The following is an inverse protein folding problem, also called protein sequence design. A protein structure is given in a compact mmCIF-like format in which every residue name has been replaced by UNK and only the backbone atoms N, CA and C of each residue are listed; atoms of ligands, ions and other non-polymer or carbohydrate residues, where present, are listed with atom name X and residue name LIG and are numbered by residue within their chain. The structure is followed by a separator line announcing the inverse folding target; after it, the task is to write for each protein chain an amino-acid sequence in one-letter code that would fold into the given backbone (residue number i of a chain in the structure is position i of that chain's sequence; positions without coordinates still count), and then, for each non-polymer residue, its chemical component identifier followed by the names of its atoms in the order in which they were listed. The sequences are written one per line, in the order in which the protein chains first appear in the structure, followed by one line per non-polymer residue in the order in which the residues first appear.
data_IF_537081505198
#
_entry.id   IF_537081505198
#
_cell.length_a   1.000
_cell.length_b   1.000
_cell.length_c   1.000
_cell.angle_alpha   90.00
_cell.angle_beta   90.00
_cell.angle_gamma   90.00
#
_symmetry.space_group_name_H-M   'P 1'
#
loop_
_entity.id
_entity.type
_entity.pdbx_description
1 polymer ?
#
# COMPACT_ATOMS: atom_id res chain seq x y z
N UNK A 1 -8.14 -0.87 -44.64
CA UNK A 1 -7.15 -0.40 -43.16
C UNK A 1 -6.89 -0.79 -42.48
N UNK A 2 -6.24 -1.78 -42.05
CA UNK A 2 -5.64 -2.23 -40.91
C UNK A 2 -5.47 -0.86 -39.61
N UNK A 3 -6.52 -0.82 -38.82
CA UNK A 3 -6.36 -0.60 -37.71
C UNK A 3 -4.66 -0.31 -36.97
N UNK A 4 -4.13 0.51 -36.80
CA UNK A 4 -2.64 -0.10 -36.17
C UNK A 4 -3.01 0.27 -35.13
N UNK A 5 -3.13 -1.16 -34.21
CA UNK A 5 -2.92 -1.21 -32.64
C UNK A 5 -1.87 -0.56 -31.91
N UNK A 6 -1.60 0.78 -31.48
CA UNK A 6 -0.54 1.21 -31.15
C UNK A 6 -0.45 0.38 -29.62
N UNK A 7 -1.33 -0.41 -28.95
CA UNK A 7 -1.55 -1.60 -27.94
C UNK A 7 -0.81 -2.68 -28.17
N UNK A 8 0.29 -3.41 -27.06
CA UNK A 8 0.53 -4.32 -26.94
C UNK A 8 -0.17 -5.10 -26.42
N UNK A 9 -0.96 -6.76 -26.83
CA UNK A 9 -1.47 -7.16 -26.14
C UNK A 9 -0.72 -7.92 -25.11
N UNK A 10 -0.60 -7.66 -23.59
CA UNK A 10 0.38 -8.21 -22.30
C UNK A 10 -0.38 -9.58 -22.57
N UNK A 11 -1.73 -9.87 -22.58
CA UNK A 11 -2.38 -11.18 -22.34
C UNK A 11 -4.10 -10.78 -21.93
N UNK A 12 -4.56 -12.42 -22.15
CA UNK A 12 -6.31 -12.44 -22.01
C UNK A 12 -6.31 -12.77 -20.48
N UNK A 13 -7.09 -13.25 -19.59
CA UNK A 13 -7.27 -13.82 -18.69
C UNK A 13 -9.18 -14.02 -18.93
N UNK A 14 -8.83 -15.12 -18.92
CA UNK A 14 -10.62 -15.98 -19.00
C UNK A 14 -10.18 -17.37 -18.48
N UNK A 15 -10.84 -17.34 -17.02
CA UNK A 15 -10.91 -18.45 -16.03
C UNK A 15 -12.23 -18.48 -15.81
N UNK A 16 -12.84 -20.02 -15.21
CA UNK A 16 -14.21 -20.11 -14.53
C UNK A 16 -14.11 -19.46 -13.00
N UNK A 17 -13.11 -19.61 -12.41
CA UNK A 17 -13.11 -19.03 -11.14
C UNK A 17 -13.25 -17.63 -10.36
N UNK A 18 -13.26 -17.04 -11.96
CA UNK A 18 -13.39 -15.25 -12.07
C UNK A 18 -15.03 -15.18 -11.51
N UNK A 19 -15.98 -16.10 -11.32
CA UNK A 19 -17.12 -16.19 -11.45
C UNK A 19 -17.54 -16.25 -10.01
N UNK A 20 -16.36 -16.62 -8.88
CA UNK A 20 -16.19 -16.43 -8.12
C UNK A 20 -16.26 -15.25 -7.22
N UNK A 21 -15.30 -14.45 -7.81
CA UNK A 21 -15.46 -12.84 -7.62
C UNK A 21 -16.62 -11.77 -8.02
N UNK A 22 -17.34 -12.56 -8.96
CA UNK A 22 -18.82 -12.04 -9.23
C UNK A 22 -18.62 -11.92 -10.74
N UNK A 23 -17.95 -12.12 -11.23
CA UNK A 23 -17.42 -12.26 -12.97
C UNK A 23 -18.60 -13.08 -13.84
N UNK A 24 -19.17 -11.94 -14.84
CA UNK A 24 -20.03 -12.98 -15.64
C UNK A 24 -21.11 -11.84 -16.22
N UNK A 25 -21.14 -10.34 -15.96
CA UNK A 25 -21.11 -9.26 -16.15
C UNK A 25 -20.79 -8.34 -17.12
N UNK A 26 -20.98 -7.24 -17.93
CA UNK A 26 -19.80 -6.26 -18.28
C UNK A 26 -20.05 -5.47 -17.35
N UNK A 27 -18.98 -4.87 -16.74
CA UNK A 27 -18.23 -3.77 -15.76
C UNK A 27 -17.88 -4.14 -14.57
N UNK A 28 -18.19 -5.37 -14.29
CA UNK A 28 -18.31 -6.47 -12.91
C UNK A 28 -17.23 -6.02 -12.29
N UNK A 29 -15.91 -5.40 -12.83
CA UNK A 29 -14.49 -5.44 -12.28
C UNK A 29 -14.96 -3.98 -11.93
N UNK A 30 -15.71 -3.16 -12.18
CA UNK A 30 -15.79 -1.64 -11.99
C UNK A 30 -16.40 -1.42 -11.78
N UNK A 31 -17.61 -1.86 -11.06
CA UNK A 31 -19.04 -1.84 -10.13
C UNK A 31 -19.21 -2.35 -9.05
N UNK A 32 -18.31 -2.93 -8.91
CA UNK A 32 -17.70 -3.80 -7.24
C UNK A 32 -16.96 -2.86 -6.45
N UNK A 33 -18.04 -2.14 -5.86
CA UNK A 33 -16.42 -1.24 -4.79
C UNK A 33 -15.90 -2.42 -3.95
N UNK A 34 -16.29 -3.23 -3.47
CA UNK A 34 -15.96 -4.51 -2.46
C UNK A 34 -14.67 -4.98 -3.58
N UNK A 35 -14.34 -5.06 -4.29
CA UNK A 35 -13.57 -5.87 -5.22
C UNK A 35 -12.33 -4.96 -4.86
N UNK A 36 -11.27 -5.53 -4.32
CA UNK A 36 -10.00 -5.09 -4.83
C UNK A 36 -8.92 -5.71 -5.63
N UNK A 37 -8.03 -5.06 -6.24
CA UNK A 37 -7.20 -5.34 -7.39
C UNK A 37 -5.94 -5.13 -7.25
N UNK A 38 -5.06 -5.87 -6.98
CA UNK A 38 -3.46 -5.38 -7.34
C UNK A 38 -2.59 -5.78 -8.43
N UNK A 39 -1.88 -5.10 -9.33
CA UNK A 39 -1.32 -5.68 -10.55
C UNK A 39 0.81 -5.22 -10.43
N UNK A 40 0.98 -6.70 -11.11
CA UNK A 40 2.16 -6.71 -10.76
C UNK A 40 2.54 -7.18 -12.28
N UNK A 41 4.08 -7.05 -12.63
CA UNK A 41 4.81 -6.98 -14.00
C UNK A 41 3.74 -8.64 -14.70
N UNK A 42 3.81 -9.74 -14.37
CA UNK A 42 3.34 -11.00 -14.29
C UNK A 42 1.88 -11.51 -14.49
N UNK A 43 1.04 -10.67 -13.07
CA UNK A 43 -0.19 -11.42 -12.86
C UNK A 43 -0.86 -9.93 -12.23
N UNK A 44 -1.98 -10.41 -11.66
CA UNK A 44 -3.10 -9.81 -11.25
C UNK A 44 -3.46 -10.84 -9.80
N UNK A 45 -3.66 -9.67 -9.06
CA UNK A 45 -4.33 -10.59 -7.55
C UNK A 45 -5.77 -9.62 -7.61
N UNK A 46 -6.23 -10.42 -7.47
CA UNK A 46 -8.27 -9.83 -7.20
C UNK A 46 -8.58 -10.35 -5.97
N UNK A 47 -9.47 -9.97 -5.09
CA UNK A 47 -10.19 -10.07 -3.67
C UNK A 47 -11.25 -9.54 -3.37
N UNK A 48 -12.00 -10.59 -3.16
CA UNK A 48 -13.23 -9.66 -2.59
C UNK A 48 -13.10 -9.75 -0.75
N UNK A 49 -13.93 -10.32 0.34
CA UNK A 49 -13.74 -10.02 1.35
C UNK A 49 -13.51 -11.26 2.16
N UNK A 50 -13.32 -12.56 1.54
CA UNK A 50 -13.24 -13.92 1.95
C UNK A 50 -12.14 -14.54 0.83
N UNK A 51 -12.00 -14.25 -0.39
CA UNK A 51 -11.15 -15.55 -1.02
C UNK A 51 -10.29 -14.33 -1.84
N UNK A 52 -9.03 -14.39 -2.03
CA UNK A 52 -8.11 -14.00 -3.14
C UNK A 52 -8.06 -14.91 -4.59
N UNK A 53 -7.53 -14.63 -5.38
CA UNK A 53 -7.59 -14.76 -6.63
C UNK A 53 -5.90 -14.31 -7.24
N UNK A 54 -5.06 -15.32 -7.63
CA UNK A 54 -3.97 -15.07 -8.04
C UNK A 54 -4.09 -14.86 -9.92
N UNK A 55 -3.37 -14.29 -11.02
CA UNK A 55 -3.94 -14.56 -12.17
C UNK A 55 -3.03 -14.22 -12.89
N UNK A 56 -1.78 -15.35 -13.79
CA UNK A 56 -0.73 -14.79 -14.47
C UNK A 56 -1.48 -14.36 -15.96
N UNK A 57 -0.75 -13.37 -16.31
CA UNK A 57 -1.30 -13.11 -17.79
C UNK A 57 -0.56 -14.43 -18.78
N UNK A 58 0.03 -15.05 -18.98
CA UNK A 58 0.66 -16.01 -19.44
C UNK A 58 0.33 -17.39 -19.49
N UNK A 59 -0.69 -17.79 -19.89
CA UNK A 59 -1.33 -19.17 -19.86
C UNK A 59 -0.48 -20.08 -20.81
N UNK A 60 1.03 -20.25 -21.31
CA UNK A 60 1.30 -21.04 -21.65
C UNK A 60 2.32 -21.91 -20.10
N UNK A 61 2.72 -20.71 -19.71
CA UNK A 61 3.46 -21.06 -18.25
C UNK A 61 2.61 -21.65 -16.90
N UNK A 62 2.87 -23.45 -17.18
CA UNK A 62 2.37 -24.02 -15.39
C UNK A 62 2.48 -23.15 -14.14
N UNK A 63 3.27 -22.42 -14.43
CA UNK A 63 2.89 -21.17 -13.07
C UNK A 63 2.01 -20.12 -12.76
N UNK A 64 1.24 -19.80 -14.20
CA UNK A 64 0.29 -18.90 -14.42
C UNK A 64 -1.13 -19.51 -14.47
N UNK A 65 -1.10 -20.71 -13.35
CA UNK A 65 -2.58 -20.83 -13.38
C UNK A 65 -3.24 -20.05 -12.27
N UNK A 66 -4.16 -20.35 -11.89
CA UNK A 66 -4.81 -19.59 -10.93
C UNK A 66 -5.23 -20.32 -9.87
N UNK A 67 -4.19 -19.43 -8.90
CA UNK A 67 -4.03 -19.78 -7.59
C UNK A 67 -4.97 -18.94 -6.32
N UNK A 68 -5.83 -19.83 -5.93
CA UNK A 68 -6.66 -19.50 -5.09
C UNK A 68 -6.59 -19.86 -3.62
N UNK A 69 -6.96 -18.18 -3.31
CA UNK A 69 -6.17 -18.22 -1.10
C UNK A 69 -7.57 -17.94 -0.58
N UNK A 70 -7.90 -19.20 0.43
CA UNK A 70 -9.24 -18.52 1.47
C UNK A 70 -8.60 -18.30 2.77
N UNK A 71 -7.93 -17.54 2.77
CA UNK A 71 -7.54 -17.17 4.44
C UNK A 71 -8.78 -17.74 5.33
N UNK A 72 -7.94 -18.63 6.11
CA UNK A 72 -8.93 -18.95 7.57
C UNK A 72 -9.04 -17.90 8.49
N UNK A 73 -10.29 -16.97 8.57
CA UNK A 73 -9.87 -15.88 9.59
C UNK A 73 -11.26 -16.12 10.14
N UNK A 74 -11.01 -16.05 11.40
CA UNK A 74 -12.10 -15.96 12.40
C UNK A 74 -12.89 -14.84 12.64
N UNK A 75 -14.62 -14.64 13.25
CA UNK A 75 -15.00 -13.23 13.10
C UNK A 75 -14.28 -12.35 13.96
N UNK A 76 -13.69 -12.87 14.88
CA UNK A 76 -12.52 -11.57 15.84
C UNK A 76 -11.45 -11.21 14.76
N UNK A 77 -11.28 -11.86 13.76
CA UNK A 77 -10.21 -11.51 12.80
C UNK A 77 -10.68 -10.95 11.15
N UNK A 78 -12.10 -10.73 11.38
CA UNK A 78 -12.92 -9.88 9.75
C UNK A 78 -12.94 -10.65 8.90
N UNK A 79 -12.63 -9.67 7.88
CA UNK A 79 -13.01 -9.75 6.46
C UNK A 79 -11.78 -9.37 5.78
N UNK A 80 -10.97 -9.35 4.91
CA UNK A 80 -9.92 -8.90 3.73
C UNK A 80 -10.48 -7.66 3.43
N UNK A 81 -10.02 -6.51 3.63
CA UNK A 81 -10.14 -5.14 3.53
C UNK A 81 -8.88 -4.46 2.91
N UNK A 82 -7.85 -4.79 2.59
CA UNK A 82 -7.22 -4.45 1.84
C UNK A 82 -6.09 -5.92 1.08
N UNK A 83 -5.02 -5.82 -0.33
CA UNK A 83 -4.01 -6.59 -0.63
C UNK A 83 -3.28 -5.85 -1.25
N UNK A 84 -2.08 -6.43 -1.07
CA UNK A 84 -0.82 -5.24 -2.13
C UNK A 84 0.26 -6.15 -2.14
N UNK A 85 1.21 -6.24 -2.98
CA UNK A 85 1.95 -7.14 -3.51
C UNK A 85 3.25 -6.85 -2.69
N UNK A 86 4.18 -7.45 -2.09
CA UNK A 86 5.36 -7.49 -1.34
C UNK A 86 6.47 -7.90 -2.41
N UNK A 87 7.20 -7.09 -3.02
CA UNK A 87 8.39 -7.63 -4.35
C UNK A 87 9.81 -7.05 -3.63
N UNK A 88 10.71 -8.07 -2.94
CA UNK A 88 12.11 -7.29 -2.52
C UNK A 88 12.90 -8.95 -3.52
N UNK A 89 13.60 -8.29 -4.21
CA UNK A 89 14.53 -8.67 -4.90
C UNK A 89 13.61 -9.78 -5.71
N UNK A 90 14.31 -11.50 -5.81
CA UNK A 90 13.58 -11.70 -6.34
C UNK A 90 12.48 -13.11 -5.55
N UNK A 91 12.38 -12.16 -4.21
CA UNK A 91 10.77 -12.87 -3.48
C UNK A 91 9.99 -11.88 -3.85
N UNK A 92 8.95 -12.87 -4.19
CA UNK A 92 7.42 -12.13 -4.32
C UNK A 92 6.41 -12.92 -3.62
N UNK A 93 5.44 -12.18 -2.87
CA UNK A 93 4.49 -12.50 -1.65
C UNK A 93 3.48 -11.81 -1.81
N UNK A 94 2.18 -11.87 -1.50
CA UNK A 94 0.63 -11.26 -1.27
C UNK A 94 0.64 -10.99 0.24
N UNK A 95 0.88 -10.11 0.11
CA UNK A 95 0.36 -9.07 1.63
C UNK A 95 -1.71 -9.06 1.18
N UNK A 96 -1.71 -9.16 2.67
CA UNK A 96 -3.65 -9.22 2.87
C UNK A 96 -3.50 -8.28 4.33
N UNK A 97 -4.10 -7.54 4.48
CA UNK A 97 -4.88 -6.60 5.31
C UNK A 97 -6.82 -7.03 5.82
N UNK A 98 -6.67 -7.30 7.02
CA UNK A 98 -8.20 -7.09 7.50
C UNK A 98 -8.95 -6.09 7.69
N UNK A 99 -10.15 -6.46 8.38
CA UNK A 99 -11.50 -5.25 8.90
C UNK A 99 -11.22 -5.09 10.25
N UNK A 100 -10.10 -5.84 10.90
CA UNK A 100 -10.16 -5.72 12.35
C UNK A 100 -8.45 -5.68 12.71
N UNK A 101 -7.66 -5.56 11.69
CA UNK A 101 -6.17 -5.04 12.06
C UNK A 101 -5.33 -5.97 12.29
N UNK A 102 -5.39 -7.13 11.35
CA UNK A 102 -4.32 -8.39 11.12
C UNK A 102 -3.86 -8.17 9.96
N UNK A 103 -2.52 -8.44 9.57
CA UNK A 103 -1.76 -8.46 8.41
C UNK A 103 -1.29 -9.87 8.38
N UNK A 104 -1.70 -10.36 7.02
CA UNK A 104 -1.48 -12.00 6.55
C UNK A 104 -0.10 -11.42 5.57
N UNK A 105 0.31 -12.60 5.36
CA UNK A 105 1.32 -13.04 4.20
C UNK A 105 1.24 -14.04 3.70
N UNK A 106 0.94 -13.86 2.25
CA UNK A 106 0.64 -15.42 1.83
C UNK A 106 1.79 -15.89 0.22
N UNK A 107 2.27 -16.70 0.25
CA UNK A 107 3.43 -17.20 -0.70
C UNK A 107 2.54 -17.19 -2.09
N UNK A 108 2.91 -16.79 -3.21
CA UNK A 108 2.09 -16.95 -4.55
C UNK A 108 1.57 -18.20 -5.14
N UNK A 109 2.23 -19.33 -3.99
CA UNK A 109 1.40 -20.58 -4.27
C UNK A 109 -0.02 -20.71 -3.30
N UNK A 110 -0.08 -19.57 -2.39
CA UNK A 110 -1.21 -19.84 -1.40
C UNK A 110 -0.94 -20.03 0.03
N UNK A 111 0.17 -20.54 0.16
CA UNK A 111 0.49 -20.98 1.86
C UNK A 111 0.31 -19.49 2.92
N UNK A 112 0.22 -19.65 3.72
CA UNK A 112 0.26 -19.11 4.60
C UNK A 112 1.91 -18.69 5.26
N UNK A 113 2.31 -17.41 4.89
CA UNK A 113 3.95 -17.55 5.42
C UNK A 113 3.81 -17.02 6.74
N UNK A 114 2.89 -15.52 7.15
CA UNK A 114 2.69 -14.75 8.60
C UNK A 114 1.10 -14.64 8.61
N UNK A 115 1.39 -14.38 10.31
CA UNK A 115 0.16 -13.43 10.44
C UNK A 115 -0.17 -12.87 11.87
N UNK A 116 -0.17 -11.95 12.39
CA UNK A 116 -0.31 -11.31 13.01
C UNK A 116 -1.30 -10.01 13.16
N UNK A 117 -1.57 -9.57 14.32
CA UNK A 117 -2.37 -8.19 14.54
C UNK A 117 -1.97 -7.29 14.69
N UNK A 118 -1.64 -5.72 13.80
CA UNK A 118 -1.24 -5.05 14.14
C UNK A 118 -1.70 -4.04 14.95
N UNK A 119 -2.74 -3.04 14.81
CA UNK A 119 -3.53 -2.46 16.05
C UNK A 119 -5.27 -2.70 15.36
N UNK A 120 -6.13 -2.58 16.20
CA UNK A 120 -7.58 -2.82 16.26
C UNK A 120 -7.89 -1.69 15.19
N UNK A 121 -8.49 -2.55 14.23
CA UNK A 121 -9.52 -1.39 13.33
C UNK A 121 -9.53 -2.00 11.53
N UNK A 122 -9.86 -0.75 11.01
CA UNK A 122 -9.67 -1.70 9.45
C UNK A 122 -8.39 -1.27 9.08
N UNK A 123 -8.15 -2.21 7.89
CA UNK A 123 -6.38 -1.74 7.30
C UNK A 123 -7.58 -0.89 5.85
N UNK A 124 -6.82 -0.06 5.75
CA UNK A 124 -7.61 0.90 4.69
C UNK A 124 -6.24 0.69 3.35
N UNK A 125 -5.13 0.66 3.83
CA UNK A 125 -4.30 -0.08 2.36
C UNK A 125 -2.77 -0.02 3.39
N UNK A 126 -2.44 -1.11 2.41
CA UNK A 126 -0.74 -1.65 2.68
C UNK A 126 0.02 -0.86 1.34
N UNK A 127 0.89 -0.59 1.94
CA UNK A 127 2.00 -0.03 0.37
C UNK A 127 3.21 -0.27 1.01
N UNK A 128 4.01 -0.80 -0.25
CA UNK A 128 5.43 -1.42 -0.15
C UNK A 128 6.13 -0.60 -0.97
N UNK A 129 7.62 0.04 -0.06
CA UNK A 129 8.07 1.21 -0.59
C UNK A 129 9.63 0.75 -0.97
N UNK A 130 10.55 1.29 -1.91
CA UNK A 130 11.76 0.87 -2.09
C UNK A 130 12.44 2.53 -1.88
N UNK A 131 12.77 2.66 -0.42
CA UNK A 131 13.25 4.38 -0.75
C UNK A 131 14.88 4.42 -0.41
N UNK A 132 15.26 4.87 -2.03
CA UNK A 132 16.92 5.33 -2.23
C UNK A 132 17.15 6.35 -1.34
N UNK A 133 18.36 6.27 -0.80
CA UNK A 133 18.49 7.46 0.32
C UNK A 133 19.58 8.25 -0.70
N UNK A 134 19.26 9.75 -1.26
CA UNK A 134 19.47 10.52 -2.02
C UNK A 134 21.29 11.22 -1.94
N UNK A 135 21.70 10.60 -0.80
CA UNK A 135 22.68 11.27 -0.63
C UNK A 135 24.09 10.38 -0.44
N UNK A 136 23.83 8.99 0.01
CA UNK A 136 24.71 7.99 -0.44
C UNK A 136 24.52 6.86 -1.14
N UNK A 137 26.01 6.06 -1.45
CA UNK A 137 25.09 4.38 -2.22
C UNK A 137 25.06 3.72 -1.28
N UNK A 138 24.25 3.85 -0.17
CA UNK A 138 23.57 2.86 0.81
C UNK A 138 22.53 1.98 -0.16
N UNK A 139 22.57 0.93 0.69
CA UNK A 139 21.30 -0.68 0.62
C UNK A 139 19.88 0.38 0.23
N UNK A 140 19.19 0.02 -0.97
CA UNK A 140 17.73 0.77 -0.63
C UNK A 140 16.79 0.24 0.78
N UNK A 141 16.31 1.18 1.26
CA UNK A 141 15.73 1.29 2.24
C UNK A 141 13.91 0.79 2.31
N UNK A 142 14.31 -0.47 1.96
CA UNK A 142 12.77 -1.60 2.00
C UNK A 142 11.48 -0.96 3.44
N UNK A 143 10.37 -0.66 2.96
CA UNK A 143 9.38 -0.75 4.06
C UNK A 143 8.27 -0.86 3.06
N UNK A 144 7.22 -2.13 4.54
CA UNK A 144 5.80 -2.34 4.58
C UNK A 144 5.18 -0.89 4.73
N UNK A 145 4.57 -0.28 4.86
CA UNK A 145 3.43 0.50 5.72
C UNK A 145 1.73 -0.03 5.51
N UNK A 146 1.38 -0.21 6.83
CA UNK A 146 -0.23 -0.50 7.36
C UNK A 146 -0.67 1.44 7.13
N UNK A 147 -1.86 1.27 6.29
CA UNK A 147 -2.44 2.48 6.80
C UNK A 147 -3.67 2.21 7.13
N UNK A 148 -4.22 2.75 8.47
CA UNK A 148 -5.37 2.59 9.20
C UNK A 148 -5.88 3.83 9.48
N UNK A 149 -7.31 4.17 9.96
CA UNK A 149 -7.96 5.46 10.53
C UNK A 149 -6.93 5.80 11.29
N UNK A 150 -6.47 7.11 11.33
CA UNK A 150 -5.61 7.82 12.04
C UNK A 150 -3.86 7.41 12.45
N UNK A 151 -4.23 5.95 11.84
CA UNK A 151 -2.68 5.34 12.16
C UNK A 151 -2.14 4.56 11.18
N UNK A 152 -0.60 5.16 11.41
CA UNK A 152 0.49 4.62 10.05
C UNK A 152 1.25 3.32 11.09
N UNK A 153 1.52 1.89 10.16
CA UNK A 153 2.07 1.64 10.97
C UNK A 153 3.26 1.23 9.82
N UNK A 154 4.67 1.09 10.39
CA UNK A 154 5.77 0.46 9.24
C UNK A 154 6.44 -0.44 10.13
N UNK A 155 6.81 -1.38 8.80
CA UNK A 155 7.93 -2.49 9.24
C UNK A 155 8.92 -2.43 8.34
N UNK A 156 10.35 -2.45 9.05
CA UNK A 156 11.33 -2.28 8.63
C UNK A 156 11.32 -3.22 7.17
N UNK A 157 11.62 -2.67 5.78
CA UNK A 157 11.95 -3.84 5.12
C UNK A 157 12.86 -4.94 5.15
N UNK A 158 13.83 -4.73 5.44
CA UNK A 158 15.22 -6.02 6.30
C UNK A 158 14.78 -7.19 7.12
N UNK A 159 13.73 -6.62 8.10
CA UNK A 159 12.98 -7.74 8.48
C UNK A 159 12.08 -8.78 8.21
N UNK A 160 11.05 -7.95 7.48
CA UNK A 160 9.98 -8.71 6.44
C UNK A 160 10.89 -9.66 5.41
N UNK A 161 12.34 -9.28 5.02
CA UNK A 161 13.27 -9.87 3.81
C UNK A 161 13.74 -11.32 4.53
N UNK A 162 14.29 -10.59 6.23
CA UNK A 162 14.29 -12.18 6.64
C UNK A 162 13.92 -13.42 6.91
N UNK A 163 12.58 -12.73 7.19
CA UNK A 163 11.38 -13.81 7.61
C UNK A 163 11.20 -14.63 6.22
N UNK A 164 11.44 -13.38 4.87
CA UNK A 164 10.63 -14.80 4.38
C UNK A 164 11.74 -15.59 3.46
N UNK A 165 12.86 -14.55 3.26
CA UNK A 165 14.21 -16.02 3.15
C UNK A 165 14.18 -16.80 3.89
N UNK A 166 14.28 -16.52 5.18
CA UNK A 166 14.10 -17.60 6.07
C UNK A 166 12.63 -18.71 6.04
N UNK A 167 11.78 -18.12 5.42
CA UNK A 167 10.59 -19.66 4.94
C UNK A 167 10.78 -19.99 3.78
N UNK A 168 11.48 -19.75 2.95
CA UNK A 168 11.66 -19.99 1.50
C UNK A 168 13.13 -20.92 1.55
N UNK A 169 13.75 -20.68 2.59
CA UNK A 169 15.43 -21.67 2.46
C UNK A 169 14.01 -22.82 3.48
N UNK A 170 13.70 -22.93 4.18
CA UNK A 170 12.66 -24.43 4.51
C UNK A 170 11.74 -24.78 4.16
N UNK A 171 10.84 -23.94 3.46
CA UNK A 171 10.27 -24.89 2.57
C UNK A 171 11.16 -25.30 1.64
N UNK A 172 12.19 -25.09 0.98
CA UNK A 172 13.15 -25.96 0.08
C UNK A 172 13.75 -26.79 0.23
N UNK A 173 14.59 -26.79 2.28
CA UNK A 173 15.05 -27.83 2.27
C UNK A 173 13.91 -29.07 3.11
N UNK A 174 12.55 -28.90 3.20
CA UNK A 174 11.62 -29.84 3.30
C UNK A 174 11.56 -30.61 2.02
N UNK A 175 11.62 -29.75 0.75
CA UNK A 175 11.38 -30.45 -0.40
C UNK A 175 12.25 -31.33 -0.63
N UNK A 176 13.54 -31.10 0.30
CA UNK A 176 14.85 -32.08 -0.26
C UNK A 176 14.53 -33.47 0.51
N UNK A 177 14.48 -32.53 1.65
CA UNK A 177 13.95 -33.76 3.05
C UNK A 177 12.90 -34.82 2.80
N UNK A 178 12.86 -35.42 1.88
CA UNK A 178 11.37 -36.31 1.73
C UNK A 178 10.89 -37.06 2.49
N UNK A 179 11.62 -37.41 4.27
CA UNK A 179 11.28 -37.91 4.48
C UNK A 179 11.53 -37.55 6.42
N UNK A 180 10.28 -36.84 7.09
CA UNK A 180 9.58 -37.07 8.05
C UNK A 180 8.83 -36.50 8.74
N UNK A 181 7.04 -37.20 8.90
CA UNK A 181 6.54 -36.39 10.16
C UNK A 181 5.52 -35.07 9.86
N UNK A 182 4.36 -35.56 9.70
CA UNK A 182 3.66 -34.03 10.09
C UNK A 182 3.80 -33.80 11.23
N UNK A 183 4.26 -32.22 11.29
CA UNK A 183 3.83 -32.01 12.62
C UNK A 183 2.19 -31.47 12.65
N UNK A 184 1.76 -31.45 13.94
CA UNK A 184 0.63 -30.67 14.46
C UNK A 184 0.41 -29.33 14.09
N UNK A 185 -0.52 -28.86 13.77
CA UNK A 185 -0.75 -27.26 13.31
C UNK A 185 -0.80 -26.38 14.73
N UNK A 186 0.12 -26.28 15.06
CA UNK A 186 0.27 -25.43 16.73
C UNK A 186 0.42 -24.07 15.60
N UNK A 187 -0.53 -22.91 15.67
CA UNK A 187 -0.80 -22.02 15.23
C UNK A 187 0.23 -21.23 14.69
N UNK A 188 0.09 -21.26 13.15
CA UNK A 188 1.24 -21.66 11.85
C UNK A 188 1.79 -19.66 12.11
N UNK A 189 0.78 -18.79 13.01
CA UNK A 189 1.14 -17.34 13.01
C UNK A 189 2.28 -17.38 13.95
N UNK A 190 3.21 -18.07 14.59
CA UNK A 190 3.85 -17.54 15.38
C UNK A 190 5.04 -18.31 14.79
N UNK A 191 5.22 -19.26 13.68
CA UNK A 191 6.31 -20.09 13.26
C UNK A 191 8.01 -19.12 12.90
N UNK A 192 7.89 -18.01 12.52
CA UNK A 192 8.97 -16.76 12.14
C UNK A 192 9.22 -16.29 13.13
N UNK A 193 8.19 -16.11 14.23
CA UNK A 193 8.27 -14.94 15.23
C UNK A 193 7.62 -13.63 14.99
N UNK A 194 7.34 -12.42 15.67
CA UNK A 194 6.37 -11.45 15.17
C UNK A 194 7.44 -10.11 14.75
N UNK A 195 6.92 -9.63 13.87
CA UNK A 195 7.43 -8.92 12.86
C UNK A 195 7.12 -7.47 14.12
N UNK A 196 8.85 -7.00 14.38
CA UNK A 196 8.59 -5.39 15.03
C UNK A 196 8.35 -4.43 13.97
N UNK A 197 7.13 -3.32 14.65
CA UNK A 197 6.58 -2.42 13.95
C UNK A 197 6.45 -1.45 14.48
N UNK A 198 6.47 0.20 14.02
CA UNK A 198 6.30 1.07 14.34
C UNK A 198 5.09 1.55 14.32
N UNK A 199 4.05 2.26 14.87
CA UNK A 199 2.73 2.92 15.29
C UNK A 199 2.91 4.43 15.54
N UNK A 200 2.22 5.63 14.53
CA UNK A 200 2.06 6.66 14.87
C UNK A 200 1.14 7.57 14.70
N UNK A 201 0.48 8.02 15.56
CA UNK A 201 -1.30 8.88 15.40
C UNK A 201 -1.02 9.86 14.10
N UNK A 202 -1.37 9.42 12.97
CA UNK A 202 -1.86 10.61 12.39
C UNK A 202 -3.00 11.19 12.06
N UNK A 203 -3.78 11.53 13.31
CA UNK A 203 -4.98 12.08 13.35
C UNK A 203 -5.43 13.42 13.93
N UNK A 204 -4.19 14.23 13.88
CA UNK A 204 -4.25 15.40 14.10
C UNK A 204 -5.47 16.55 13.54
N UNK A 205 -5.36 16.27 12.00
CA UNK A 205 -5.82 17.00 11.24
C UNK A 205 -7.30 16.01 10.81
N UNK A 206 -7.94 15.30 11.24
CA UNK A 206 -8.96 14.52 11.26
C UNK A 206 -9.00 13.06 10.71
N UNK A 207 -9.80 12.04 10.52
CA UNK A 207 -9.74 10.62 9.58
C UNK A 207 -8.89 10.45 8.65
N UNK A 208 -8.02 9.92 8.56
CA UNK A 208 -7.45 9.51 6.96
C UNK A 208 -8.16 8.34 6.65
N UNK A 209 -8.07 8.87 5.44
CA UNK A 209 -9.06 7.97 4.39
C UNK A 209 -8.04 7.18 3.45
N UNK A 210 -6.46 7.83 3.27
CA UNK A 210 -5.64 7.20 2.97
C UNK A 210 -3.96 7.97 3.16
N UNK A 211 -2.74 7.00 3.31
CA UNK A 211 -1.47 7.57 3.59
C UNK A 211 -0.99 6.85 3.49
N UNK A 212 0.70 7.53 3.19
CA UNK A 212 1.90 6.62 2.54
C UNK A 212 3.21 7.35 3.46
N UNK A 213 4.27 6.88 3.70
CA UNK A 213 5.24 7.51 3.85
C UNK A 213 5.81 7.52 2.79
N UNK A 214 6.59 8.96 2.35
CA UNK A 214 7.16 9.62 1.56
C UNK A 214 8.36 9.47 1.66
N UNK A 215 9.18 9.53 2.72
CA UNK A 215 10.60 9.57 3.06
C UNK A 215 11.70 9.84 3.85
N UNK A 216 12.50 9.58 3.83
CA UNK A 216 13.79 10.24 5.06
C UNK A 216 13.74 11.82 5.09
N UNK A 217 13.28 12.12 6.22
CA UNK A 217 13.16 13.80 6.70
C UNK A 217 14.55 13.98 7.65
N UNK A 218 15.50 14.81 7.00
CA UNK A 218 16.85 15.23 7.59
C UNK A 218 16.32 15.91 9.17
N UNK A 219 16.97 15.74 10.21
CA UNK A 219 16.47 15.72 11.66
C UNK A 219 15.99 17.25 11.76
N UNK A 220 15.40 17.83 12.84
CA UNK A 220 15.24 18.93 13.98
C UNK A 220 16.34 19.84 13.89
N UNK A 221 16.06 21.25 13.46
CA UNK A 221 17.32 21.59 13.60
C UNK A 221 17.64 21.71 15.05
N UNK A 222 16.69 21.82 16.14
CA UNK A 222 17.36 20.94 17.49
C UNK A 222 17.67 19.98 18.23
N UNK A 223 17.63 19.04 17.27
CA UNK A 223 17.80 17.60 17.27
C UNK A 223 18.73 17.23 16.24
N UNK A 224 19.86 18.31 15.90
CA UNK A 224 20.87 17.71 15.03
C UNK A 224 21.86 16.87 15.32
N UNK A 225 22.00 16.39 16.85
CA UNK A 225 23.05 15.04 17.35
C UNK A 225 22.40 14.11 17.46
N UNK A 226 20.85 13.99 17.44
CA UNK A 226 19.86 12.67 17.56
C UNK A 226 20.44 11.56 16.32
N UNK A 227 20.44 10.44 16.66
CA UNK A 227 20.87 9.16 15.79
C UNK A 227 19.65 8.58 15.15
N UNK A 228 18.38 9.27 15.53
CA UNK A 228 17.14 9.03 15.31
C UNK A 228 16.93 9.40 14.09
N UNK A 229 16.00 8.44 13.34
CA UNK A 229 15.25 8.56 11.61
C UNK A 229 14.13 8.91 12.16
N UNK A 230 13.95 9.93 11.18
CA UNK A 230 12.75 10.88 10.99
C UNK A 230 12.14 10.49 9.49
N UNK A 231 11.10 10.07 9.61
CA UNK A 231 10.01 9.88 7.98
C UNK A 231 9.11 11.10 7.94
N UNK A 232 9.14 11.54 6.29
CA UNK A 232 7.71 12.22 6.14
C UNK A 232 6.49 11.30 5.93
N UNK A 233 5.19 11.23 6.31
CA UNK A 233 3.88 10.73 6.49
C UNK A 233 3.28 11.72 5.77
N UNK A 234 2.48 11.55 4.43
CA UNK A 234 1.32 12.57 4.28
C UNK A 234 -0.02 11.41 4.34
N UNK A 235 -0.90 12.33 4.64
CA UNK A 235 -2.10 12.21 4.87
C UNK A 235 -3.20 12.44 3.68
N UNK A 236 -4.50 11.58 3.28
CA UNK A 236 -5.33 12.71 2.68
C UNK A 236 -6.43 12.42 3.77
N UNK A 237 -7.84 12.99 3.96
CA UNK A 237 -8.80 12.70 4.23
C UNK A 237 -9.98 13.74 4.26
N UNK A 238 -11.30 13.42 4.83
CA UNK A 238 -12.70 14.24 4.71
C UNK A 238 -11.71 15.86 5.12
N UNK A 239 -11.46 15.72 6.52
CA UNK A 239 -11.36 17.09 7.52
C UNK A 239 -10.08 18.22 6.83
N UNK A 240 -9.49 17.34 6.23
CA UNK A 240 -8.04 17.74 5.43
C UNK A 240 -7.45 16.96 4.13
N UNK A 241 -7.61 17.64 3.00
CA UNK A 241 -7.35 17.31 1.72
C UNK A 241 -6.38 16.81 1.07
N UNK A 242 -5.26 17.54 2.21
CA UNK A 242 -3.50 16.95 2.76
C UNK A 242 -3.10 17.46 4.15
N UNK A 243 -2.52 16.38 4.47
CA UNK A 243 -1.75 16.82 5.41
C UNK A 243 -0.41 16.19 5.63
N UNK A 244 0.46 16.66 6.05
CA UNK A 244 1.89 15.89 6.48
C UNK A 244 2.70 15.92 7.81
N UNK A 245 3.22 15.00 8.38
CA UNK A 245 3.57 14.79 9.54
C UNK A 245 5.13 14.28 9.28
N UNK A 246 6.36 14.73 10.30
CA UNK A 246 7.45 13.94 10.99
C UNK A 246 7.11 12.98 11.71
N UNK A 247 7.50 12.01 11.09
CA UNK A 247 7.02 10.82 12.39
C UNK A 247 8.83 10.06 13.08
N UNK A 248 8.76 10.30 14.24
CA UNK A 248 9.99 10.05 15.16
C UNK A 248 10.09 8.45 15.29
N UNK A 249 11.06 7.69 15.23
CA UNK A 249 11.31 6.39 15.56
C UNK A 249 11.37 5.97 17.19
N UNK A 250 11.53 7.20 17.59
CA UNK A 250 11.34 7.35 19.30
C UNK A 250 10.42 7.26 20.22
N UNK A 251 10.05 5.65 20.58
CA UNK A 251 8.93 5.81 21.43
C UNK A 251 8.80 6.15 23.21
N UNK A 252 10.22 6.65 23.46
CA UNK A 252 10.10 7.43 25.08
C UNK A 252 9.42 8.96 25.22
N UNK A 253 8.89 9.30 23.86
CA UNK A 253 8.19 10.76 23.47
C UNK A 253 6.75 11.08 23.33
N UNK A 254 5.95 10.03 23.21
CA UNK A 254 4.55 9.98 22.94
C UNK A 254 3.78 10.33 24.03
N UNK A 255 3.32 11.40 24.25
CA UNK A 255 2.56 11.95 25.63
C UNK A 255 1.41 12.21 24.93
N UNK A 256 1.10 11.38 23.96
CA UNK A 256 -0.43 11.35 23.23
C UNK A 256 -1.04 9.54 23.43
N UNK A 257 -0.23 8.63 24.06
CA UNK A 257 -1.19 7.38 24.44
C UNK A 257 -2.39 7.54 25.30
N UNK A 258 -2.19 8.63 25.67
CA UNK A 258 -3.95 8.84 27.08
C UNK A 258 -5.08 9.61 26.50
N UNK A 259 -5.06 10.25 25.28
CA UNK A 259 -6.52 10.87 24.35
C UNK A 259 -7.13 10.17 24.09
N UNK A 260 -6.89 9.09 23.35
CA UNK A 260 -7.74 8.17 22.29
C UNK A 260 -8.42 7.29 23.03
N UNK A 261 -8.74 7.40 24.49
CA UNK A 261 -9.86 6.49 24.84
C UNK A 261 -11.22 6.90 25.09
N UNK A 262 -11.25 8.09 24.72
CA UNK A 262 -12.80 8.82 24.83
C UNK A 262 -13.33 9.38 23.65
N UNK A 263 -13.15 8.67 22.22
CA UNK A 263 -14.18 9.15 21.28
C UNK A 263 -14.45 7.42 21.11
N UNK A 264 -14.62 6.73 21.82
CA UNK A 264 -15.56 5.65 21.23
C UNK A 264 -16.89 6.03 20.91
N UNK A 265 -18.13 5.71 20.42
CA UNK A 265 -19.32 5.76 20.28
C UNK A 265 -19.71 4.63 21.26
N UNK A 266 -20.49 4.93 22.47
CA UNK A 266 -20.97 3.73 23.56
C UNK A 266 -21.65 3.41 22.84
N UNK A 267 -21.63 2.37 22.33
CA UNK A 267 -22.33 1.51 22.08
C UNK A 267 -22.09 -0.45 21.84
N UNK A 268 -20.96 -0.52 22.76
CA UNK A 268 -20.73 -2.09 22.61
C UNK A 268 -20.59 -2.43 24.54
N UNK A 269 -21.68 -3.10 24.66
CA UNK A 269 -22.13 -4.05 26.07
C UNK A 269 -20.97 -3.90 27.26
N UNK A 270 -21.58 -2.90 27.74
CA UNK A 270 -20.91 -3.37 29.32
C UNK A 270 -22.09 -3.74 30.09
N UNK A 271 -22.95 -4.24 30.20
CA UNK A 271 -24.07 -4.69 30.82
C UNK A 271 -23.55 -6.13 31.27
N UNK A 272 -22.65 -6.54 32.17
CA UNK A 272 -22.32 -7.99 32.73
C UNK A 272 -21.54 -8.22 33.74
N UNK A 273 -21.82 -7.04 35.26
CA UNK A 273 -21.27 -7.46 36.21
C UNK A 273 -21.91 -6.66 37.98
N UNK A 274 -22.90 -7.03 38.07
CA UNK A 274 -23.42 -6.95 39.37
C UNK A 274 -24.07 -8.28 39.69
N UNK A 275 -23.25 -8.94 39.92
CA UNK A 275 -23.73 -10.42 40.51
C UNK A 275 -23.04 -11.85 41.19
N UNK A 276 -22.37 -11.32 41.94
CA UNK A 276 -21.50 -12.12 42.50
C UNK A 276 -22.22 -12.04 44.30
N UNK A 277 -23.38 -13.19 43.91
CA UNK A 277 -23.56 -14.11 45.40
C UNK A 277 -24.23 -15.53 44.74
N UNK A 278 -23.48 -16.37 45.42
CA UNK A 278 -24.02 -17.90 44.90
C UNK A 278 -23.71 -18.75 43.79
N UNK A 279 -22.54 -19.65 44.55
CA UNK A 279 -22.36 -20.79 44.13
C UNK A 279 -21.34 -21.16 43.31
N UNK A 280 -20.26 -22.01 43.57
CA UNK A 280 -19.25 -22.53 43.24
C UNK A 280 -19.58 -23.55 42.00
N UNK A 281 -18.79 -24.06 41.03
CA UNK A 281 -18.54 -24.70 40.59
C UNK A 281 -17.76 -24.31 39.48
N UNK A 282 -16.40 -25.73 38.83
CA UNK A 282 -15.44 -25.54 38.19
C UNK A 282 -15.93 -25.65 36.57
N UNK A 283 -15.44 -24.54 36.08
CA UNK A 283 -15.41 -24.43 34.64
C UNK A 283 -14.41 -23.70 33.97
N UNK A 284 -13.04 -24.84 33.46
CA UNK A 284 -11.87 -24.17 32.74
C UNK A 284 -12.67 -23.18 31.60
N UNK A 285 -11.98 -22.07 32.36
CA UNK A 285 -12.03 -20.90 31.35
C UNK A 285 -10.49 -20.47 30.85
N UNK A 286 -11.05 -20.94 29.15
CA UNK A 286 -10.09 -20.33 28.15
C UNK A 286 -9.54 -19.04 28.43
N UNK A 287 -8.29 -18.92 28.46
CA UNK A 287 -7.34 -17.70 27.85
C UNK A 287 -7.89 -16.72 27.03
N UNK A 288 -7.92 -15.85 27.15
CA UNK A 288 -8.20 -14.47 25.95
C UNK A 288 -7.04 -14.35 26.94
N UNK A 289 -5.92 -14.13 25.23
CA UNK A 289 -5.11 -13.43 25.51
C UNK A 289 -5.07 -12.07 25.49
N UNK A 290 -5.31 -10.95 26.28
CA UNK A 290 -5.53 -9.66 26.16
C UNK A 290 -4.29 -9.30 25.61
N UNK A 291 -4.16 -8.78 24.42
CA UNK A 291 -2.88 -8.36 23.74
C UNK A 291 -2.99 -6.83 24.09
N UNK A 292 -1.64 -6.89 25.16
CA UNK A 292 -1.29 -5.29 25.26
C UNK A 292 -1.38 -4.51 24.55
N UNK A 293 -2.21 -2.91 24.15
CA UNK A 293 -1.39 -2.11 22.83
C UNK A 293 -0.19 -1.64 22.82
N UNK A 294 0.51 -1.55 21.51
CA UNK A 294 1.58 -0.99 21.76
C UNK A 294 2.06 0.37 21.70
N UNK A 295 2.72 0.76 22.13
CA UNK A 295 2.71 2.41 22.73
C UNK A 295 3.20 2.61 21.16
N UNK A 296 2.56 4.06 20.91
CA UNK A 296 2.85 5.22 19.60
C UNK A 296 3.66 5.45 19.57
N UNK A 297 4.83 5.72 18.85
CA UNK A 297 5.97 6.54 18.70
C UNK A 297 5.29 8.16 18.12
N UNK A 298 5.98 9.13 18.26
CA UNK A 298 5.43 10.32 18.19
C UNK A 298 5.44 10.87 16.65
N UNK A 299 4.38 11.27 16.25
CA UNK A 299 4.31 12.08 15.42
C UNK A 299 4.19 13.67 15.36
N UNK A 300 4.83 14.47 14.38
CA UNK A 300 4.65 15.59 14.61
C UNK A 300 3.99 16.54 13.07
N UNK A 301 2.85 17.31 13.38
CA UNK A 301 2.14 17.98 12.23
C UNK A 301 3.25 18.65 11.53
N UNK A 302 3.46 19.06 10.23
CA UNK A 302 4.25 19.86 9.46
C UNK A 302 3.54 21.23 8.91
N UNK A 303 2.74 20.52 7.82
CA UNK A 303 1.44 21.08 7.43
C UNK A 303 0.07 20.41 7.27
N UNK A 304 -0.76 21.58 6.52
CA UNK A 304 -2.52 20.80 6.69
C UNK A 304 -2.33 21.90 5.39
N UNK A 305 -3.92 21.54 4.22
CA UNK A 305 -4.54 21.94 3.58
C UNK A 305 -5.51 21.78 4.12
N UNK A 306 -6.58 22.54 4.09
CA UNK A 306 -7.75 22.86 4.32
C UNK A 306 -8.87 23.19 3.55
N UNK A 307 -9.36 22.76 2.89
CA UNK A 307 -10.41 23.45 2.15
C UNK A 307 -11.75 23.22 1.48
N UNK A 308 -12.45 23.16 2.96
CA UNK A 308 -14.06 22.83 3.07
C UNK A 308 -14.96 23.18 1.78
N UNK A 309 -15.67 23.04 1.35
CA UNK A 309 -15.95 21.23 1.33
C UNK A 309 -15.44 19.87 0.85
N UNK A 310 -14.05 20.59 0.08
CA UNK A 310 -13.00 19.71 -0.42
C UNK A 310 -12.44 18.49 0.25
N UNK A 311 -12.83 17.34 -0.48
CA UNK A 311 -11.74 16.08 0.87
C UNK A 311 -11.38 15.47 -0.57
N UNK A 312 -9.93 15.08 0.24
CA UNK A 312 -9.10 14.42 -0.11
C UNK A 312 -9.26 12.95 -0.45
N UNK A 313 -9.54 11.93 -1.97
CA UNK A 313 -9.96 10.72 -2.04
C UNK A 313 -8.65 9.60 -2.20
N UNK A 314 -8.04 9.76 -2.98
CA UNK A 314 -6.67 8.97 -3.39
C UNK A 314 -5.28 9.79 -3.52
N UNK A 315 -4.83 8.87 -2.52
CA UNK A 315 -3.19 9.05 -3.08
C UNK A 315 -2.43 7.90 -4.14
N UNK A 316 -1.62 8.68 -4.90
CA UNK A 316 -0.85 7.64 -5.36
C UNK A 316 0.53 8.67 -5.42
N UNK A 317 1.59 7.64 -5.08
CA UNK A 317 2.69 8.01 -4.75
C UNK A 317 4.01 7.60 -6.31
N UNK A 318 5.11 8.35 -6.74
CA UNK A 318 5.72 8.03 -7.65
C UNK A 318 6.76 7.36 -7.31
N UNK A 319 7.16 6.53 -7.95
CA UNK A 319 8.45 5.56 -7.28
C UNK A 319 9.65 5.54 -6.43
N UNK A 320 10.04 6.87 -6.83
CA UNK A 320 11.14 7.58 -6.16
C UNK A 320 10.01 8.19 -4.45
N UNK A 321 8.59 8.31 -4.76
CA UNK A 321 8.04 8.97 -3.60
C UNK A 321 8.44 10.65 -3.80
N UNK A 322 9.40 10.79 -4.00
CA UNK A 322 9.44 12.91 -4.18
C UNK A 322 8.11 13.56 -5.01
N UNK A 323 7.56 12.88 -5.46
CA UNK A 323 5.82 13.18 -5.98
C UNK A 323 4.94 12.13 -5.92
N UNK A 324 3.56 13.33 -5.37
CA UNK A 324 2.31 12.22 -4.82
C UNK A 324 1.35 13.40 -6.16
N UNK A 325 0.46 12.09 -6.82
CA UNK A 325 -0.80 12.96 -7.62
C UNK A 325 -2.02 12.69 -6.03
N UNK A 326 -2.66 13.75 -5.89
CA UNK A 326 -3.88 13.42 -5.17
C UNK A 326 -5.14 13.98 -5.69
N UNK A 327 -5.97 13.18 -6.13
CA UNK A 327 -7.24 13.53 -6.46
C UNK A 327 -8.13 13.70 -5.13
N UNK A 328 -9.18 14.85 -5.45
CA UNK A 328 -10.03 15.56 -4.35
C UNK A 328 -11.15 15.38 -4.96
N UNK A 329 -12.68 15.45 -4.23
CA UNK A 329 -14.18 15.13 -4.14
C UNK A 329 -14.62 16.47 -5.08
N UNK A 330 -13.98 17.20 -5.92
CA UNK A 330 -14.31 18.05 -6.29
C UNK A 330 -13.94 18.07 -8.18
N UNK A 331 -12.67 16.58 -8.25
CA UNK A 331 -12.71 16.46 -9.25
C UNK A 331 -11.66 17.31 -9.94
N UNK A 332 -10.53 17.62 -9.26
CA UNK A 332 -9.39 18.03 -9.33
C UNK A 332 -8.22 17.12 -8.94
N UNK A 333 -6.93 16.70 -9.60
CA UNK A 333 -5.69 16.13 -9.32
C UNK A 333 -5.01 17.51 -8.64
N UNK A 334 -4.25 17.15 -7.69
CA UNK A 334 -2.89 18.33 -6.77
C UNK A 334 -1.43 17.02 -7.15
N UNK A 335 -0.84 17.69 -7.62
CA UNK A 335 0.82 16.85 -8.19
C UNK A 335 1.54 18.11 -6.92
N UNK A 336 1.98 16.99 -5.44
CA UNK A 336 2.49 17.16 -4.35
C UNK A 336 3.77 16.99 -4.52
N UNK A 337 5.06 18.14 -4.27
CA UNK A 337 6.33 17.80 -4.21
C UNK A 337 6.39 17.11 -2.80
N UNK A 338 6.54 15.68 -2.17
CA UNK A 338 6.90 15.74 -0.87
C UNK A 338 7.65 15.70 -0.44
N UNK A 339 9.08 16.20 -0.72
CA UNK A 339 10.33 17.16 0.02
C UNK A 339 9.89 18.90 0.99
N UNK A 340 9.32 19.21 -0.64
CA UNK A 340 8.90 20.69 0.08
C UNK A 340 8.06 20.83 0.39
N UNK A 341 6.74 19.73 0.74
CA UNK A 341 5.36 19.70 0.77
C UNK A 341 4.75 21.06 0.44
N UNK A 342 4.72 20.85 -1.16
CA UNK A 342 4.23 22.00 -1.98
C UNK A 342 3.47 21.31 -3.21
N UNK A 343 2.08 21.73 -3.43
CA UNK A 343 1.48 21.65 -4.34
C UNK A 343 2.25 21.70 -6.00
N UNK A 344 3.00 21.90 -6.65
CA UNK A 344 3.85 22.20 -7.91
C UNK A 344 2.86 22.24 -9.22
N UNK A 345 1.59 21.54 -9.13
CA UNK A 345 0.34 21.29 -10.00
C UNK A 345 -0.41 21.04 -9.66
N UNK A 346 -1.99 21.49 -10.71
CA UNK A 346 -3.28 21.38 -10.21
C UNK A 346 -3.94 20.80 -11.55
N UNK A 347 -4.51 20.23 -11.46
CA UNK A 347 -5.43 19.89 -12.89
C UNK A 347 -7.31 20.12 -12.43
N UNK A 348 -7.70 20.55 -12.99
CA UNK A 348 -9.59 20.56 -12.87
C UNK A 348 -10.40 19.82 -14.08
N UNK A 349 -11.65 20.01 -13.43
CA UNK A 349 -12.05 18.85 -14.39
C UNK A 349 -12.09 17.22 -14.47
N UNK A 350 -11.13 16.72 -13.40
CA UNK A 350 -10.69 15.34 -13.55
C UNK A 350 -11.33 14.46 -12.25
N UNK A 351 -13.12 14.60 -12.67
CA UNK A 351 -13.99 13.82 -11.17
C UNK A 351 -13.48 12.60 -11.78
N UNK A 352 -13.87 11.76 -10.69
CA UNK A 352 -13.95 10.12 -10.85
C UNK A 352 -12.54 9.75 -11.27
N UNK A 353 -10.94 10.69 -11.52
CA UNK A 353 -9.99 10.32 -12.23
C UNK A 353 -9.11 9.37 -11.09
N UNK A 354 -7.79 8.61 -11.88
CA UNK A 354 -7.13 7.60 -11.42
C UNK A 354 -6.04 7.99 -11.53
N UNK A 355 -4.85 8.22 -11.00
CA UNK A 355 -3.17 8.42 -10.93
C UNK A 355 -2.73 7.43 -10.99
N UNK A 356 -1.72 7.10 -11.80
CA UNK A 356 -0.19 6.52 -11.79
C UNK A 356 0.95 6.86 -12.44
N UNK A 357 1.91 6.60 -11.52
CA UNK A 357 3.17 6.88 -12.28
C UNK A 357 3.62 5.81 -12.97
N UNK A 358 4.61 6.37 -13.69
CA UNK A 358 5.02 5.47 -14.63
C UNK A 358 6.28 6.00 -15.65
N UNK A 359 7.53 4.89 -15.45
CA UNK A 359 8.85 4.98 -16.20
C UNK A 359 8.50 4.85 -17.73
N UNK A 360 8.97 6.30 -18.97
CA UNK A 360 8.89 5.98 -19.97
C UNK A 360 10.49 6.28 -20.46
N UNK A 361 10.71 5.07 -21.29
CA UNK A 361 12.36 5.22 -21.88
C UNK A 361 12.02 6.48 -23.19
N UNK A 362 13.19 7.09 -22.83
CA UNK A 362 13.52 8.86 -23.97
C UNK A 362 14.76 8.12 -25.13
N UNK A 363 14.14 8.54 -26.10
CA UNK A 363 15.33 8.48 -27.09
C UNK A 363 14.85 6.62 -28.03
N UNK A 364 13.72 6.50 -28.20
CA UNK A 364 13.66 5.54 -29.05
C UNK A 364 12.90 6.05 -30.46
N UNK A 365 14.06 7.01 -30.80
CA UNK A 365 13.61 7.16 -32.32
C UNK A 365 15.26 6.85 -33.17
N UNK A 366 15.08 6.01 -34.48
CA UNK A 366 15.99 6.37 -35.62
C UNK A 366 17.36 5.34 -35.55
N UNK A 367 16.94 4.20 -35.44
CA UNK A 367 18.20 3.30 -36.29
C UNK A 367 19.73 3.23 -36.00
N UNK A 368 19.76 2.63 -35.00
CA UNK A 368 21.46 1.84 -34.59
C UNK A 368 21.12 0.63 -34.10
N UNK A 369 20.46 -0.20 -34.11
CA UNK A 369 20.63 -2.11 -33.84
C UNK A 369 22.24 -2.19 -33.87
N UNK A 370 23.32 -2.27 -32.93
CA UNK A 370 24.42 -2.64 -32.40
C UNK A 370 25.04 -2.03 -31.49
N UNK A 371 24.50 -2.82 -30.05
CA UNK A 371 25.34 -3.17 -28.79
C UNK A 371 24.55 -3.08 -27.74
N UNK A 372 25.00 -4.04 -26.53
CA UNK A 372 24.64 -4.42 -25.57
C UNK A 372 24.76 -2.94 -24.79
N UNK A 373 23.88 -1.99 -25.05
CA UNK A 373 23.84 -0.92 -24.04
C UNK A 373 22.42 -1.75 -23.22
N UNK A 374 22.31 -1.78 -21.62
CA UNK A 374 22.17 -1.85 -20.47
C UNK A 374 21.25 -0.18 -20.34
N UNK A 375 20.26 -0.17 -20.39
CA UNK A 375 19.35 1.10 -20.07
C UNK A 375 19.66 1.39 -19.29
N UNK A 376 20.11 2.74 -18.79
CA UNK A 376 20.76 3.30 -17.42
C UNK A 376 19.33 4.04 -17.06
N UNK A 377 18.94 4.29 -15.93
CA UNK A 377 17.92 4.57 -15.12
C UNK A 377 17.52 6.30 -15.55
N UNK A 378 18.90 7.10 -16.17
CA UNK A 378 18.84 8.66 -16.92
C UNK A 378 18.18 7.93 -18.06
N UNK A 379 17.87 7.21 -18.98
CA UNK A 379 17.28 6.82 -20.63
C UNK A 379 15.92 6.86 -19.88
N UNK A 380 15.42 7.00 -18.62
CA UNK A 380 13.92 6.69 -18.38
C UNK A 380 13.49 8.33 -17.89
N UNK A 381 12.25 8.91 -18.27
CA UNK A 381 10.89 9.94 -18.04
C UNK A 381 10.31 9.73 -16.97
N UNK A 382 9.94 9.86 -16.27
CA UNK A 382 8.59 9.88 -15.00
C UNK A 382 7.76 10.45 -15.35
N UNK A 383 6.72 9.90 -15.33
CA UNK A 383 5.45 10.85 -16.06
C UNK A 383 3.97 10.22 -15.20
N UNK A 384 3.34 10.86 -15.20
CA UNK A 384 1.82 10.54 -14.79
C UNK A 384 0.79 10.36 -15.55
N UNK A 385 0.46 9.48 -15.80
CA UNK A 385 -0.69 8.56 -16.70
C UNK A 385 -2.05 9.00 -15.34
N UNK A 386 -2.79 9.80 -16.07
CA UNK A 386 -4.12 10.04 -15.45
C UNK A 386 -5.38 9.46 -16.74
N UNK A 387 -6.10 8.68 -16.05
CA UNK A 387 -7.35 7.77 -16.47
C UNK A 387 -8.10 9.19 -16.04
N UNK A 388 -9.36 9.63 -17.22
CA UNK A 388 -10.62 10.20 -16.56
C UNK A 388 -11.63 9.86 -17.53
N UNK A 389 -12.32 8.70 -16.44
CA UNK A 389 -13.38 8.54 -16.94
C UNK A 389 -14.33 8.88 -17.84
N UNK A 390 -14.98 10.14 -17.18
CA UNK A 390 -15.98 10.90 -17.33
C UNK A 390 -15.70 11.52 -19.01
N UNK A 391 -14.81 11.89 -19.51
CA UNK A 391 -14.03 11.99 -20.40
C UNK A 391 -13.68 10.94 -21.51
N UNK A 392 -13.23 9.89 -21.05
CA UNK A 392 -13.80 8.44 -21.78
C UNK A 392 -12.04 8.25 -22.30
N UNK A 393 -10.89 9.26 -21.96
CA UNK A 393 -9.37 9.18 -22.11
C UNK A 393 -8.21 8.79 -21.07
N UNK A 394 -7.15 8.52 -21.96
CA UNK A 394 -5.98 8.51 -21.01
C UNK A 394 -5.26 9.46 -21.16
N UNK A 395 -4.76 10.81 -20.75
CA UNK A 395 -3.70 11.42 -20.58
C UNK A 395 -2.52 11.53 -19.80
N UNK A 396 -1.28 11.40 -20.65
CA UNK A 396 0.08 11.76 -20.28
C UNK A 396 1.24 12.71 -19.71
N UNK A 397 1.39 12.63 -18.45
CA UNK A 397 2.15 14.12 -18.58
C UNK A 397 3.38 13.73 -17.90
N UNK A 398 4.46 14.79 -18.78
CA UNK A 398 6.08 14.46 -18.27
C UNK A 398 5.94 14.99 -16.76
N UNK A 399 6.44 14.21 -15.60
CA UNK A 399 6.67 14.85 -14.44
C UNK A 399 8.17 15.87 -14.51
N UNK A 400 7.88 16.67 -14.65
CA UNK A 400 9.22 17.66 -14.50
C UNK A 400 9.10 18.27 -13.81
N UNK A 401 9.85 18.38 -12.10
CA UNK A 401 9.47 19.39 -11.49
C UNK A 401 10.36 19.94 -11.89
N UNK A 402 10.27 21.16 -12.99
CA UNK A 402 11.33 22.44 -13.34
C UNK A 402 10.53 23.29 -11.78
N UNK A 403 11.32 23.53 -11.15
CA UNK A 403 11.70 24.96 -10.30
C UNK A 403 12.14 25.92 -11.07
N UNK A 404 11.28 26.35 -11.97
CA UNK A 404 11.46 27.55 -12.77
C UNK A 404 10.52 28.69 -12.55
N UNK A 405 10.88 29.86 -11.87
CA UNK A 405 10.68 30.91 -11.59
C UNK A 405 10.78 30.90 -12.97
N UNK A 406 10.10 30.91 -14.17
CA UNK A 406 9.45 31.83 -14.91
C UNK A 406 8.60 31.66 -15.93
N UNK A 407 7.15 32.59 -16.01
CA UNK A 407 6.33 32.61 -16.23
C UNK A 407 6.53 32.31 -18.35
N UNK A 408 5.52 31.60 -18.72
CA UNK A 408 5.37 31.64 -20.12
C UNK A 408 6.67 31.17 -20.86
N UNK A 409 6.85 30.00 -21.28
CA UNK A 409 7.19 29.57 -22.63
C UNK A 409 6.17 28.59 -23.15
N UNK A 410 5.72 28.31 -24.32
CA UNK A 410 5.09 27.69 -25.08
C UNK A 410 5.57 26.62 -25.29
N UNK A 411 5.83 25.57 -24.98
CA UNK A 411 6.61 24.13 -26.47
C UNK A 411 5.77 23.68 -27.55
N UNK A 412 5.43 24.25 -28.53
CA UNK A 412 5.03 23.89 -29.71
C UNK A 412 5.98 22.77 -30.19
N UNK A 413 5.22 21.38 -29.70
CA UNK A 413 5.17 20.28 -31.11
C UNK A 413 5.01 19.10 -30.04
N UNK A 414 3.38 18.96 -29.45
CA UNK A 414 3.05 17.79 -29.20
C UNK A 414 1.78 17.84 -28.37
N UNK A 415 1.28 18.53 -30.16
CA UNK A 415 -0.56 18.27 -30.47
C UNK A 415 -0.68 17.76 -31.41
N UNK A 416 -1.87 16.81 -31.41
CA UNK A 416 -2.27 15.67 -32.24
C UNK A 416 -1.41 14.50 -32.34
N UNK A 417 -2.11 13.24 -31.62
CA UNK A 417 -3.37 12.93 -31.95
C UNK A 417 -4.18 11.58 -31.16
N UNK A 418 -5.16 12.14 -30.91
CA UNK A 418 -6.36 11.13 -30.28
C UNK A 418 -7.83 11.70 -30.60
N UNK A 419 -7.74 11.29 -31.93
CA UNK A 419 -9.52 11.11 -31.89
C UNK A 419 -9.82 9.62 -32.77
N UNK A 420 -11.00 9.69 -31.22
CA UNK A 420 -11.63 7.82 -31.56
C UNK A 420 -11.57 7.19 -32.84
#
# INVERSE_FOLDING_TARGET
MAKRSHLTELGCIACEELSELGAGKEGWLVENPSLLAVLDTHSIALADRSTVLILGWNEDDPSSRPVKIRPSLSPAEGEISAIEWIVFDDIRVLSIGTSNGYLLIFSVGGDLIHKQMIYPGRVLRLRVRETRNGFSQDTPLEEVSVVMPGVIARFDGSDVQTLLQQWFQEVRSQLWDQKLQKRDPEDPGSLYGKLQHQLWNVSKYGSCLDAAITGIMPPPLMELQSSQRYYCAVTIGADAVLSAYRLSEDRSRSLVGTILSKVLPATFSTLASFSKMIWRSEQTSTVKTDVKPQPFAKASPLTCLKDNPRKGEKLTLSPSGKLAAITDSLGRILLLDTQALVVVRLWKGYRDAFCLFMEILVGRDTTSSTSYHEHSKSDYCLCLAIHAPRKGIVEVYLSYIVVVLNWFLPFPHLYNWFHF
#
